data_IF_067144694798
#
_entry.id   IF_067144694798
#
_cell.length_a   1.000
_cell.length_b   1.000
_cell.length_c   1.000
_cell.angle_alpha   90.00
_cell.angle_beta   90.00
_cell.angle_gamma   90.00
#
_symmetry.space_group_name_H-M   'P 1'
#
loop_
_entity.id
_entity.type
_entity.pdbx_description
1 polymer ?
#
# COMPACT_ATOMS: atom_id res chain seq x y z
N UNK A 1 -17.46 -25.35 -4.49
CA UNK A 1 -16.47 -25.44 -3.75
C UNK A 1 -15.77 -23.79 -3.73
N UNK A 2 -16.88 -23.52 -3.21
CA UNK A 2 -16.00 -21.46 -3.15
C UNK A 2 -14.77 -21.39 -3.15
N UNK A 3 -14.08 -20.68 -3.14
CA UNK A 3 -12.54 -20.62 -3.14
C UNK A 3 -12.86 -19.20 -2.00
N UNK A 4 -12.82 -19.21 -0.94
CA UNK A 4 -13.44 -17.93 -0.19
C UNK A 4 -11.58 -16.70 -0.71
N UNK A 5 -11.93 -15.76 -1.59
CA UNK A 5 -10.67 -15.09 -1.97
C UNK A 5 -10.31 -13.80 -0.75
N UNK A 6 -9.75 -14.98 0.10
CA UNK A 6 -9.16 -14.00 1.68
C UNK A 6 -8.36 -12.56 1.01
N UNK A 7 -8.33 -11.77 2.21
CA UNK A 7 -7.30 -10.74 1.69
C UNK A 7 -6.17 -11.04 1.88
N UNK A 8 -5.52 -10.90 0.78
CA UNK A 8 -3.65 -11.26 0.69
C UNK A 8 -3.09 -10.39 1.49
N UNK A 9 -1.85 -10.86 2.20
CA UNK A 9 -0.75 -9.78 3.13
C UNK A 9 0.47 -10.31 2.59
N UNK A 10 1.31 -9.48 2.97
CA UNK A 10 3.14 -9.52 2.62
C UNK A 10 3.86 -10.36 4.30
N UNK A 11 4.04 -11.62 3.64
CA UNK A 11 5.00 -12.03 4.40
C UNK A 11 6.52 -12.05 4.09
N UNK A 12 7.60 -11.62 4.40
CA UNK A 12 9.34 -11.96 3.91
C UNK A 12 10.22 -12.34 5.45
N UNK A 13 11.31 -12.84 4.38
CA UNK A 13 12.42 -13.61 5.14
C UNK A 13 12.63 -12.55 6.47
N UNK A 14 12.47 -12.54 7.67
CA UNK A 14 13.49 -11.55 8.81
C UNK A 14 14.81 -11.20 8.60
N UNK A 15 15.31 -11.64 7.80
CA UNK A 15 17.24 -11.18 7.71
C UNK A 15 17.43 -11.74 6.10
N UNK A 16 18.06 -10.91 5.68
CA UNK A 16 18.76 -10.81 4.35
C UNK A 16 19.75 -11.48 4.44
N UNK A 17 19.40 -13.11 3.92
CA UNK A 17 20.49 -14.31 3.92
C UNK A 17 21.25 -13.99 2.70
N UNK A 18 22.90 -14.36 2.64
CA UNK A 18 23.85 -13.84 1.65
C UNK A 18 23.40 -15.09 0.60
N UNK A 19 22.26 -16.01 0.70
CA UNK A 19 22.24 -17.24 -0.34
C UNK A 19 20.97 -16.77 -0.89
N UNK A 20 20.37 -16.25 -0.78
CA UNK A 20 18.81 -15.65 -1.25
C UNK A 20 19.18 -13.78 -1.52
N UNK A 21 19.85 -14.26 -2.62
CA UNK A 21 19.69 -12.44 -3.16
C UNK A 21 18.36 -11.71 -3.87
N UNK A 22 17.47 -12.20 -3.65
CA UNK A 22 16.04 -11.91 -3.92
C UNK A 22 15.14 -12.75 -2.73
N UNK A 23 15.42 -12.06 -1.55
CA UNK A 23 14.12 -12.06 -0.76
C UNK A 23 12.75 -11.80 -1.11
N UNK A 24 11.77 -12.40 -2.40
CA UNK A 24 10.95 -11.63 -2.84
C UNK A 24 9.98 -12.18 -1.80
N UNK A 25 9.32 -11.14 -1.23
CA UNK A 25 7.95 -11.27 -0.33
C UNK A 25 6.94 -12.05 -0.92
N UNK A 26 6.19 -12.85 -0.39
CA UNK A 26 4.95 -13.70 -0.67
C UNK A 26 3.77 -13.40 -0.06
N UNK A 27 2.73 -13.56 -0.89
CA UNK A 27 1.27 -12.90 -0.65
C UNK A 27 0.78 -14.36 -0.15
N UNK A 28 0.57 -14.16 1.10
CA UNK A 28 -0.40 -15.25 1.59
C UNK A 28 -1.93 -14.45 2.44
N UNK A 29 -2.48 -16.00 2.59
CA UNK A 29 -4.34 -15.31 2.80
C UNK A 29 -4.04 -14.24 4.91
N UNK A 30 -4.63 -13.70 5.30
CA UNK A 30 -4.17 -13.04 6.53
C UNK A 30 -4.90 -13.69 7.79
N UNK A 31 -5.25 -14.98 7.36
CA UNK A 31 -5.43 -15.89 8.58
C UNK A 31 -4.55 -16.90 8.75
N UNK A 32 -3.48 -16.85 7.79
CA UNK A 32 -2.44 -18.15 8.22
C UNK A 32 -1.58 -17.44 9.22
N UNK A 33 -0.87 -18.01 9.68
CA UNK A 33 -0.21 -17.58 11.00
C UNK A 33 1.13 -17.57 10.74
N UNK A 34 1.98 -16.61 10.73
CA UNK A 34 3.45 -16.14 10.70
C UNK A 34 4.03 -15.53 12.25
N UNK A 35 5.36 -15.27 12.05
CA UNK A 35 5.82 -14.99 13.34
C UNK A 35 5.82 -13.05 12.99
N UNK A 36 5.83 -12.20 13.98
CA UNK A 36 5.52 -10.85 14.46
C UNK A 36 7.11 -9.96 14.83
N UNK A 37 7.62 -9.50 13.77
CA UNK A 37 8.19 -8.58 14.49
C UNK A 37 7.60 -7.05 13.76
N UNK A 38 7.72 -6.11 14.80
CA UNK A 38 7.61 -4.44 14.78
C UNK A 38 8.53 -3.58 14.35
N UNK A 39 8.08 -2.29 14.29
CA UNK A 39 8.71 -1.14 13.69
C UNK A 39 8.37 -0.23 14.39
N UNK A 40 9.46 1.22 15.08
CA UNK A 40 8.37 2.22 15.49
C UNK A 40 9.44 3.06 14.79
N UNK A 41 8.48 4.74 14.67
CA UNK A 41 9.40 5.96 14.14
C UNK A 41 9.63 6.39 15.54
N UNK A 42 9.65 6.16 16.61
CA UNK A 42 9.81 6.85 17.90
C UNK A 42 10.46 5.61 18.52
N UNK A 43 11.82 6.13 19.63
CA UNK A 43 12.58 5.33 20.62
C UNK A 43 11.67 5.35 21.93
N UNK A 44 11.78 4.18 22.74
CA UNK A 44 11.42 4.51 23.93
C UNK A 44 11.86 3.40 25.18
N UNK A 45 11.25 2.90 25.84
CA UNK A 45 11.24 2.06 27.07
C UNK A 45 10.32 0.89 25.95
N UNK A 46 11.57 -0.07 25.88
CA UNK A 46 10.93 -1.65 25.44
C UNK A 46 11.20 -1.42 23.95
N UNK A 47 12.02 -0.42 23.28
CA UNK A 47 12.41 -0.53 22.20
C UNK A 47 13.90 -0.35 22.18
N UNK A 48 14.69 -1.65 21.47
CA UNK A 48 16.01 -1.25 21.07
C UNK A 48 17.05 -0.47 20.83
N UNK A 49 18.25 -0.50 20.83
CA UNK A 49 19.19 0.73 20.04
C UNK A 49 18.66 0.60 18.48
N UNK A 50 18.49 1.75 17.73
CA UNK A 50 18.12 1.76 16.50
C UNK A 50 19.54 1.42 15.81
N UNK A 51 20.02 1.01 15.04
CA UNK A 51 20.79 0.25 13.64
C UNK A 51 21.04 1.46 12.82
N UNK A 52 22.37 1.66 12.84
CA UNK A 52 23.00 2.90 11.72
C UNK A 52 22.14 2.92 10.37
N UNK A 53 21.85 2.31 9.92
CA UNK A 53 21.65 2.03 8.34
C UNK A 53 20.03 1.95 8.59
N UNK A 54 19.10 2.25 9.57
CA UNK A 54 17.71 2.11 9.68
C UNK A 54 16.83 3.45 10.50
N UNK A 55 16.09 4.08 9.59
CA UNK A 55 15.59 5.05 10.36
C UNK A 55 14.38 4.77 11.30
N UNK A 56 14.16 3.77 11.66
CA UNK A 56 13.18 3.29 12.67
C UNK A 56 14.09 2.44 13.53
N UNK A 57 13.30 2.14 14.99
CA UNK A 57 13.65 1.25 16.02
C UNK A 57 12.85 -0.01 15.37
N UNK A 58 13.76 -1.04 15.50
CA UNK A 58 13.13 -2.59 15.01
C UNK A 58 13.19 -3.58 16.41
N UNK A 59 12.09 -4.49 16.60
CA UNK A 59 12.40 -5.43 17.73
C UNK A 59 11.71 -7.26 17.19
N UNK A 60 12.05 -7.88 17.71
CA UNK A 60 10.90 -9.86 17.79
C UNK A 60 10.63 -9.74 18.71
N UNK A 61 10.64 -9.03 20.23
CA UNK A 61 10.38 -9.77 21.44
C UNK A 61 9.42 -8.74 21.63
N UNK A 62 8.00 -8.58 21.49
CA UNK A 62 7.10 -8.14 21.34
C UNK A 62 5.90 -7.86 21.89
N UNK A 63 5.49 -7.79 23.31
CA UNK A 63 6.25 -7.71 24.33
C UNK A 63 7.30 -8.81 25.09
N UNK A 64 6.38 -10.11 23.94
CA UNK A 64 7.30 -10.92 24.19
C UNK A 64 7.24 -11.63 23.04
N UNK A 65 8.10 -13.11 22.63
CA UNK A 65 8.59 -13.83 21.18
C UNK A 65 6.99 -14.12 20.75
N UNK A 66 6.32 -13.66 19.49
CA UNK A 66 5.38 -13.69 18.74
C UNK A 66 5.72 -14.76 17.74
N UNK A 67 5.17 -16.42 17.77
CA UNK A 67 5.55 -17.43 16.41
C UNK A 67 4.65 -17.70 15.70
N UNK A 68 2.93 -16.98 16.22
CA UNK A 68 2.55 -17.34 15.06
C UNK A 68 1.17 -16.79 15.41
N UNK A 69 0.80 -15.78 14.53
CA UNK A 69 -0.13 -14.77 14.71
C UNK A 69 -0.49 -14.16 12.99
N UNK A 70 -1.78 -14.32 13.48
CA UNK A 70 -2.43 -13.13 11.79
C UNK A 70 -2.32 -11.95 11.58
N UNK A 71 -2.56 -11.55 10.37
CA UNK A 71 -2.10 -10.20 10.02
C UNK A 71 -2.60 -9.22 11.01
N UNK A 72 -4.05 -9.26 11.40
CA UNK A 72 -4.47 -8.15 11.90
C UNK A 72 -4.23 -8.61 13.54
N UNK A 73 -4.47 -9.41 14.23
CA UNK A 73 -3.17 -9.82 15.18
C UNK A 73 -2.03 -9.41 15.53
N UNK A 74 -1.14 -9.61 14.36
CA UNK A 74 0.22 -9.14 14.57
C UNK A 74 0.49 -7.54 14.38
N UNK A 75 -0.07 -7.06 13.50
CA UNK A 75 -0.96 -5.83 13.29
C UNK A 75 -1.30 -4.82 14.69
N UNK A 76 -2.28 -5.53 15.29
CA UNK A 76 -2.66 -5.18 16.40
C UNK A 76 -1.14 -4.84 17.93
N UNK A 77 -0.68 -6.18 17.84
CA UNK A 77 0.32 -6.10 18.74
C UNK A 77 1.16 -5.65 18.58
N UNK A 78 1.71 -4.90 17.06
CA UNK A 78 2.81 -3.82 17.43
C UNK A 78 2.05 -2.22 17.37
N UNK A 79 0.98 -2.22 17.25
CA UNK A 79 0.13 -0.87 17.94
C UNK A 79 -0.13 -0.83 19.03
N UNK A 80 -0.04 -2.10 20.09
CA UNK A 80 -0.26 -1.75 21.34
C UNK A 80 1.33 -1.47 21.71
N UNK A 81 2.34 -1.67 21.43
CA UNK A 81 3.37 -1.07 21.91
C UNK A 81 3.70 0.37 21.11
N UNK A 82 2.76 0.63 20.62
CA UNK A 82 3.96 1.97 20.17
C UNK A 82 4.51 2.34 18.23
N UNK A 83 4.17 0.80 18.03
CA UNK A 83 4.68 0.54 16.85
C UNK A 83 3.91 -0.04 15.71
N UNK A 84 4.58 -0.46 14.75
CA UNK A 84 3.67 -0.89 13.13
C UNK A 84 4.17 -1.93 13.27
N UNK A 85 4.00 -2.85 12.33
CA UNK A 85 4.77 -3.65 11.49
C UNK A 85 5.64 -3.30 10.63
N UNK A 86 6.95 -3.68 10.45
CA UNK A 86 7.78 -3.45 9.51
C UNK A 86 7.58 -3.30 8.35
N UNK A 87 7.90 -2.36 6.99
CA UNK A 87 7.66 -2.50 5.37
C UNK A 87 8.57 -3.55 5.29
N UNK A 88 8.48 -4.15 4.10
CA UNK A 88 9.33 -4.83 3.31
C UNK A 88 11.09 -4.11 3.26
N UNK A 89 11.20 -3.05 3.26
CA UNK A 89 12.50 -2.11 2.81
C UNK A 89 13.32 -2.45 4.41
N UNK A 90 12.76 -1.85 5.25
CA UNK A 90 12.73 -1.90 6.95
C UNK A 90 13.55 -3.46 6.65
N UNK A 91 12.62 -4.66 6.92
CA UNK A 91 12.98 -6.18 6.88
C UNK A 91 14.42 -6.68 5.70
N UNK A 92 14.35 -5.95 4.58
CA UNK A 92 15.29 -6.23 3.85
C UNK A 92 16.37 -5.18 4.29
N UNK A 93 16.56 -4.36 5.16
CA UNK A 93 17.31 -3.50 5.71
C UNK A 93 18.06 -4.17 7.08
N UNK A 94 17.36 -5.35 7.36
CA UNK A 94 17.90 -5.74 8.57
C UNK A 94 17.79 -4.71 9.49
N UNK A 95 16.82 -4.59 9.70
CA UNK A 95 16.30 -3.27 10.83
C UNK A 95 16.15 -4.06 12.14
N UNK A 96 15.05 -5.30 12.23
CA UNK A 96 14.53 -5.76 13.11
C UNK A 96 15.47 -7.27 13.28
N UNK A 97 16.56 -7.54 12.35
CA UNK A 97 17.20 -8.84 12.47
C UNK A 97 18.31 -8.87 14.12
N UNK A 98 18.45 -9.84 14.66
CA UNK A 98 19.25 -10.32 15.48
C UNK A 98 18.86 -9.47 16.87
N UNK A 99 17.11 -9.40 17.02
CA UNK A 99 16.58 -8.58 17.88
C UNK A 99 16.08 -9.70 19.46
N UNK A 100 16.44 -10.70 18.64
CA UNK A 100 15.69 -11.78 19.95
C UNK A 100 14.93 -12.99 18.79
N UNK A 101 14.22 -14.06 19.91
CA UNK A 101 13.11 -14.83 18.92
C UNK A 101 13.27 -15.49 18.08
N UNK A 102 14.85 -15.86 17.36
CA UNK A 102 15.25 -16.40 16.50
C UNK A 102 13.70 -16.78 14.92
N UNK A 103 13.59 -15.71 15.00
CA UNK A 103 13.01 -15.15 13.65
C UNK A 103 13.15 -14.42 12.69
N UNK A 104 14.51 -14.68 12.34
CA UNK A 104 15.76 -14.53 11.54
C UNK A 104 15.54 -15.08 10.33
N UNK A 105 15.20 -16.45 10.27
CA UNK A 105 15.58 -17.38 8.70
C UNK A 105 13.49 -17.84 8.89
N UNK A 106 12.70 -16.46 9.55
CA UNK A 106 11.58 -16.56 9.60
C UNK A 106 10.91 -15.95 8.82
N UNK A 107 9.11 -16.15 8.38
CA UNK A 107 8.44 -15.07 7.36
C UNK A 107 8.11 -14.62 8.11
N UNK A 108 7.92 -13.15 8.38
CA UNK A 108 7.77 -11.81 9.10
C UNK A 108 6.02 -11.74 8.51
N UNK A 109 5.19 -10.88 9.26
CA UNK A 109 4.06 -9.94 9.09
C UNK A 109 4.76 -8.52 8.34
N UNK A 110 5.13 -8.33 7.26
CA UNK A 110 4.88 -7.24 6.76
C UNK A 110 3.81 -5.88 6.05
N UNK A 111 4.14 -4.92 6.85
CA UNK A 111 2.76 -4.11 6.27
C UNK A 111 3.11 -3.50 4.70
N UNK A 112 4.19 -3.88 4.32
CA UNK A 112 3.93 -3.57 2.70
C UNK A 112 2.82 -4.32 2.14
N UNK A 113 2.38 -3.58 0.77
CA UNK A 113 1.94 -4.25 0.24
C UNK A 113 3.01 -5.98 -0.82
N UNK A 114 2.21 -6.60 -1.35
CA UNK A 114 3.68 -7.68 -1.99
C UNK A 114 4.29 -6.95 -3.18
N UNK A 115 5.33 -6.55 -3.34
CA UNK A 115 6.50 -5.77 -4.59
C UNK A 115 5.68 -6.73 -5.55
N UNK A 116 4.90 -7.26 -5.90
CA UNK A 116 4.02 -7.91 -7.49
C UNK A 116 2.12 -7.38 -7.60
N UNK A 117 2.26 -6.95 -6.58
CA UNK A 117 1.09 -6.60 -6.10
C UNK A 117 0.45 -5.43 -7.28
N UNK A 118 -0.87 -5.54 -8.06
CA UNK A 118 -1.32 -4.89 -9.10
C UNK A 118 -2.51 -4.35 -8.96
N UNK A 119 -2.20 -2.80 -9.17
CA UNK A 119 -3.77 -2.78 -9.48
C UNK A 119 -3.74 -1.98 -10.93
N UNK A 120 -4.96 -1.42 -10.71
CA UNK A 120 -5.99 -1.00 -12.76
C UNK A 120 -5.24 0.49 -12.39
N UNK A 121 -4.71 0.69 -13.51
CA UNK A 121 -4.34 2.09 -14.08
C UNK A 121 -5.61 2.51 -15.09
N UNK A 122 -6.34 3.39 -15.45
CA UNK A 122 -7.52 3.43 -16.29
C UNK A 122 -7.28 4.96 -16.93
N UNK A 123 -7.51 4.59 -18.67
CA UNK A 123 -7.58 6.25 -19.38
C UNK A 123 -8.27 7.26 -18.66
N UNK A 124 -7.84 8.07 -18.72
CA UNK A 124 -8.35 9.46 -18.04
C UNK A 124 -9.74 10.02 -19.02
N UNK A 125 -9.74 9.60 -19.87
CA UNK A 125 -10.85 9.51 -20.91
C UNK A 125 -11.34 7.93 -21.92
N UNK A 126 -12.51 8.06 -21.23
CA UNK A 126 -13.06 6.59 -22.11
C UNK A 126 -12.41 6.64 -23.48
N UNK A 127 -12.14 7.22 -24.21
CA UNK A 127 -11.41 7.48 -25.61
C UNK A 127 -9.67 7.28 -26.03
N UNK A 128 -9.36 7.93 -25.43
CA UNK A 128 -8.08 8.32 -25.74
C UNK A 128 -6.20 7.78 -25.65
N UNK A 129 -6.62 6.84 -24.96
CA UNK A 129 -5.42 5.85 -24.68
C UNK A 129 -5.41 4.46 -25.56
N UNK A 130 -6.27 4.01 -26.79
CA UNK A 130 -6.59 3.05 -26.89
C UNK A 130 -7.08 1.50 -26.30
N UNK A 131 -6.34 1.79 -25.26
CA UNK A 131 -6.79 0.44 -24.23
C UNK A 131 -6.96 1.23 -22.84
N UNK A 132 -8.16 0.68 -22.60
CA UNK A 132 -9.65 1.26 -21.42
C UNK A 132 -8.73 1.20 -19.90
N UNK A 133 -7.87 0.12 -20.03
CA UNK A 133 -7.08 -0.22 -18.92
C UNK A 133 -6.05 -1.30 -18.99
N UNK A 134 -5.18 -1.32 -17.58
CA UNK A 134 -4.02 -1.68 -17.91
C UNK A 134 -3.32 -2.49 -16.61
N UNK A 135 -3.22 -3.29 -16.47
CA UNK A 135 -2.62 -4.02 -14.84
C UNK A 135 -1.37 -3.31 -14.73
N UNK A 136 -0.48 -2.56 -13.69
CA UNK A 136 0.13 -1.99 -13.37
C UNK A 136 0.18 -2.19 -12.01
N UNK A 137 2.14 -2.15 -11.84
CA UNK A 137 2.58 -2.91 -10.32
C UNK A 137 2.52 -1.29 -9.25
N UNK A 138 2.26 -1.54 -8.21
CA UNK A 138 1.77 -0.45 -7.41
C UNK A 138 2.80 0.33 -7.28
N UNK A 139 4.63 0.27 -7.38
CA UNK A 139 5.60 0.86 -7.68
C UNK A 139 5.84 1.63 -8.69
N UNK A 140 4.96 1.17 -10.31
CA UNK A 140 5.10 2.25 -11.42
C UNK A 140 4.68 3.47 -10.98
N UNK A 141 5.09 4.64 -12.17
CA UNK A 141 4.68 6.00 -11.77
C UNK A 141 3.55 6.35 -12.43
N UNK A 142 2.38 6.92 -12.47
CA UNK A 142 1.09 6.89 -12.68
C UNK A 142 0.44 8.30 -12.73
N UNK A 143 -0.63 9.09 -13.40
CA UNK A 143 -1.12 9.74 -12.87
C UNK A 143 -2.11 9.89 -12.02
N UNK A 144 -2.35 11.09 -11.74
CA UNK A 144 -3.31 10.75 -10.12
C UNK A 144 -4.64 11.89 -10.22
N UNK A 145 -5.97 10.73 -10.21
CA UNK A 145 -7.14 11.76 -10.29
C UNK A 145 -7.67 11.06 -8.86
N UNK A 146 -8.69 12.42 -8.16
CA UNK A 146 -9.36 11.84 -6.99
C UNK A 146 -10.52 11.73 -6.80
N UNK A 147 -11.17 11.37 -6.07
CA UNK A 147 -12.89 11.19 -6.24
C UNK A 147 -13.31 11.18 -4.64
N UNK A 148 -14.28 12.20 -4.52
CA UNK A 148 -15.02 12.33 -3.02
C UNK A 148 -16.41 11.73 -3.63
N UNK A 149 -17.34 11.47 -2.31
CA UNK A 149 -18.51 11.27 -1.88
C UNK A 149 -19.12 12.17 -1.79
N UNK A 150 -18.48 13.70 -1.37
CA UNK A 150 -18.47 15.20 -0.67
C UNK A 150 -18.09 16.40 -1.69
N UNK A 151 -18.91 17.14 -2.17
CA UNK A 151 -18.58 18.21 -2.43
C UNK A 151 -18.27 19.19 -1.52
N UNK A 152 -17.23 20.19 -1.39
CA UNK A 152 -16.81 21.26 -0.49
C UNK A 152 -15.68 22.09 -1.25
N UNK A 153 -15.11 22.90 -0.46
CA UNK A 153 -13.84 23.16 -0.42
C UNK A 153 -13.03 22.84 -0.89
N UNK A 154 -12.45 23.15 -2.43
CA UNK A 154 -11.36 22.96 -3.16
C UNK A 154 -11.83 21.28 -3.89
N UNK A 155 -13.04 21.00 -3.50
CA UNK A 155 -13.90 20.30 -5.30
C UNK A 155 -14.41 20.72 -5.96
N UNK A 156 -13.93 21.06 -7.31
CA UNK A 156 -14.71 21.50 -8.81
C UNK A 156 -16.42 21.43 -8.57
N UNK A 157 -16.87 21.74 -9.72
CA UNK A 157 -18.33 21.17 -9.96
C UNK A 157 -18.78 19.67 -10.48
N UNK A 158 -19.71 19.29 -9.73
CA UNK A 158 -19.61 17.46 -9.89
C UNK A 158 -20.03 17.40 -11.51
N UNK A 159 -19.50 16.05 -11.77
CA UNK A 159 -20.23 15.60 -13.53
C UNK A 159 -22.15 15.36 -13.30
N UNK A 160 -22.46 16.15 -14.08
CA UNK A 160 -24.05 15.35 -13.72
C UNK A 160 -24.24 14.10 -13.60
N UNK A 161 -23.85 13.88 -14.68
CA UNK A 161 -23.83 11.99 -14.92
C UNK A 161 -23.42 11.13 -13.68
N UNK A 162 -22.43 11.87 -12.69
CA UNK A 162 -21.89 11.07 -11.87
C UNK A 162 -22.40 11.44 -10.28
N UNK A 163 -22.07 10.31 -9.13
CA UNK A 163 -22.49 10.62 -8.06
C UNK A 163 -21.44 10.93 -7.31
N UNK A 164 -20.25 10.88 -7.57
CA UNK A 164 -19.01 11.40 -7.22
C UNK A 164 -18.63 12.28 -7.77
N UNK A 165 -17.78 13.47 -6.58
CA UNK A 165 -16.99 14.90 -7.22
C UNK A 165 -15.74 14.30 -8.16
N UNK A 166 -15.11 14.65 -9.11
CA UNK A 166 -13.74 14.42 -9.51
C UNK A 166 -12.93 15.61 -9.78
N UNK A 167 -11.35 15.40 -9.48
CA UNK A 167 -10.25 16.48 -9.75
C UNK A 167 -9.22 15.49 -9.99
N UNK A 168 -8.31 16.42 -10.90
CA UNK A 168 -6.84 16.46 -10.96
C UNK A 168 -6.27 16.91 -10.27
N UNK A 169 -6.35 18.21 -9.74
CA UNK A 169 -5.10 19.07 -9.42
C UNK A 169 -5.27 18.72 -8.09
N UNK A 170 -4.40 18.52 -7.27
CA UNK A 170 -4.87 17.62 -6.19
C UNK A 170 -3.55 17.47 -5.42
N UNK A 171 -2.94 18.66 -4.45
CA UNK A 171 -3.29 19.56 -4.65
C UNK A 171 -2.87 20.56 -5.90
N UNK A 172 -1.94 20.37 -6.42
CA UNK A 172 -1.09 20.33 -7.73
C UNK A 172 -1.02 18.91 -9.03
N UNK A 173 -0.88 18.94 -9.78
CA UNK A 173 -1.36 18.29 -11.58
C UNK A 173 -0.27 17.23 -10.74
N UNK A 174 -0.30 15.88 -10.50
CA UNK A 174 0.16 14.73 -10.32
C UNK A 174 0.19 13.93 -11.21
N UNK A 175 1.60 13.92 -11.79
CA UNK A 175 2.36 13.38 -13.08
C UNK A 175 2.61 11.77 -12.74
N UNK A 176 3.13 11.45 -11.88
CA UNK A 176 3.89 10.41 -11.45
C UNK A 176 4.23 10.20 -10.28
N UNK A 177 3.14 9.78 -9.40
CA UNK A 177 3.13 8.75 -8.57
C UNK A 177 3.03 7.32 -8.28
N UNK A 178 3.45 6.85 -7.48
CA UNK A 178 3.41 5.30 -6.78
C UNK A 178 1.93 4.99 -6.64
N UNK A 179 1.21 4.02 -6.65
CA UNK A 179 -0.42 3.58 -6.23
C UNK A 179 -0.62 4.01 -4.14
N UNK A 180 0.68 3.78 -4.18
CA UNK A 180 0.09 4.19 -2.39
C UNK A 180 0.39 5.76 -2.09
N UNK A 181 1.53 6.81 -2.98
CA UNK A 181 1.92 7.66 -2.89
C UNK A 181 0.24 8.50 -3.43
N UNK A 182 -0.54 7.88 -4.40
CA UNK A 182 -1.35 8.74 -5.97
C UNK A 182 -2.83 8.31 -3.90
N UNK A 183 -2.74 7.04 -3.32
CA UNK A 183 -4.20 7.23 -2.43
C UNK A 183 -3.40 8.22 -1.19
N UNK A 184 -2.11 8.72 -0.74
CA UNK A 184 -2.31 9.29 0.18
C UNK A 184 -2.34 10.33 -0.62
N UNK A 185 -2.32 11.35 -1.64
CA UNK A 185 -2.48 12.24 -2.25
C UNK A 185 -4.11 13.20 -1.94
N UNK A 186 -4.79 11.42 -2.49
CA UNK A 186 -6.30 11.78 -2.61
C UNK A 186 -6.74 12.21 -0.89
N UNK A 187 -6.31 11.21 -0.06
CA UNK A 187 -6.61 11.09 0.81
C UNK A 187 -6.58 12.44 2.05
N UNK A 188 -5.52 13.26 1.67
CA UNK A 188 -5.03 14.30 2.07
C UNK A 188 -6.25 15.36 2.02
N UNK A 189 -6.47 15.31 0.88
CA UNK A 189 -7.70 16.32 0.79
C UNK A 189 -9.25 15.59 0.97
N UNK A 190 -9.54 14.83 1.23
CA UNK A 190 -10.47 14.44 2.12
C UNK A 190 -11.29 13.40 0.93
N UNK A 191 -10.63 12.94 0.28
CA UNK A 191 -11.05 11.86 -1.54
C UNK A 191 -10.23 10.53 -1.50
N UNK A 192 -10.57 10.00 -2.09
CA UNK A 192 -9.88 8.43 -2.51
C UNK A 192 -9.52 8.38 -3.87
N UNK A 193 -8.63 7.54 -3.84
CA UNK A 193 -8.64 6.91 -5.67
C UNK A 193 -9.61 7.04 -6.02
N UNK A 194 -10.51 6.81 -7.78
CA UNK A 194 -11.17 6.89 -8.43
C UNK A 194 -11.52 5.27 -8.53
N UNK A 195 -12.62 4.95 -8.48
CA UNK A 195 -12.95 3.93 -8.95
C UNK A 195 -12.62 3.32 -10.38
N UNK A 196 -12.50 1.85 -10.92
CA UNK A 196 -12.36 1.67 -12.60
C UNK A 196 -13.65 2.29 -13.43
N UNK A 197 -14.66 2.27 -12.86
CA UNK A 197 -16.14 2.48 -12.78
C UNK A 197 -16.46 3.96 -13.17
N UNK A 198 -15.82 4.31 -12.57
CA UNK A 198 -15.63 5.69 -12.39
C UNK A 198 -14.82 6.59 -12.94
N UNK A 199 -13.95 6.41 -13.75
CA UNK A 199 -12.88 6.93 -14.48
C UNK A 199 -13.29 6.35 -15.59
N UNK A 200 -13.88 4.79 -16.12
CA UNK A 200 -14.05 4.65 -17.10
C UNK A 200 -15.46 5.27 -17.95
N UNK A 201 -16.34 5.72 -16.77
CA UNK A 201 -17.18 6.63 -16.82
C UNK A 201 -17.47 8.07 -16.89
N UNK A 202 -16.05 8.73 -17.03
CA UNK A 202 -15.52 10.27 -17.58
C UNK A 202 -16.04 10.95 -16.13
N UNK A 203 -15.87 10.22 -15.01
CA UNK A 203 -16.28 11.57 -13.78
C UNK A 203 -15.25 12.16 -13.39
N UNK A 204 -13.82 11.98 -13.85
CA UNK A 204 -13.04 13.06 -13.59
C UNK A 204 -12.78 13.58 -14.79
N UNK A 205 -12.94 12.96 -15.82
CA UNK A 205 -12.66 13.98 -16.92
C UNK A 205 -12.67 15.46 -17.61
N UNK A 206 -11.62 15.83 -17.82
CA UNK A 206 -11.83 17.82 -18.29
C UNK A 206 -11.61 18.05 -17.00
N UNK A 207 -11.43 17.95 -15.72
CA UNK A 207 -11.29 18.61 -14.52
C UNK A 207 -9.68 19.29 -14.37
N UNK A 208 -8.76 19.02 -15.61
CA UNK A 208 -7.52 19.85 -15.38
C UNK A 208 -6.78 19.31 -15.59
N UNK A 209 -5.15 19.46 -15.59
CA UNK A 209 -3.92 18.66 -15.54
C UNK A 209 -3.61 17.80 -16.83
N UNK A 210 -4.21 18.24 -18.00
CA UNK A 210 -4.38 17.22 -19.28
C UNK A 210 -4.05 16.04 -19.43
N UNK A 211 -4.65 15.12 -17.88
CA UNK A 211 -4.38 13.60 -17.70
C UNK A 211 -5.46 12.71 -18.77
N UNK A 212 -6.00 13.63 -19.54
CA UNK A 212 -7.60 12.96 -20.03
C UNK A 212 -7.14 11.93 -21.22
N UNK A 213 -5.35 12.13 -21.82
CA UNK A 213 -4.83 10.84 -22.69
C UNK A 213 -4.04 10.58 -21.79
N UNK A 214 -3.82 9.55 -20.83
CA UNK A 214 -3.18 9.24 -19.45
C UNK A 214 -3.82 7.95 -19.02
N UNK A 215 -2.90 7.19 -18.79
CA UNK A 215 -3.49 5.66 -17.72
C UNK A 215 -3.24 6.58 -15.91
N UNK A 216 -4.27 6.74 -15.15
CA UNK A 216 -4.43 7.28 -14.03
C UNK A 216 -4.95 6.14 -13.10
N UNK A 217 -4.29 6.11 -11.88
CA UNK A 217 -4.29 5.14 -10.83
C UNK A 217 -5.59 5.03 -10.74
N UNK A 218 -6.49 3.89 -10.59
CA UNK A 218 -7.70 3.44 -9.77
C UNK A 218 -7.45 2.74 -8.62
N UNK A 219 -8.66 2.81 -7.40
CA UNK A 219 -8.98 2.31 -6.37
C UNK A 219 -8.94 0.85 -6.53
N UNK A 220 -9.19 0.26 -7.88
CA UNK A 220 -9.76 -1.31 -8.56
C UNK A 220 -8.43 -2.23 -8.26
N UNK A 221 -8.56 -2.92 -7.63
CA UNK A 221 -7.46 -3.94 -7.51
C UNK A 221 -7.25 -4.91 -8.38
N UNK A 222 -6.77 -5.33 -9.24
CA UNK A 222 -6.25 -6.28 -10.23
C UNK A 222 -6.57 -7.41 -9.22
N UNK A 223 -7.41 -8.19 -9.29
CA UNK A 223 -8.45 -9.23 -8.47
C UNK A 223 -8.13 -10.46 -9.72
N UNK A 224 -7.50 -11.65 -9.08
CA UNK A 224 -6.67 -12.60 -9.92
C UNK A 224 -8.00 -13.34 -10.43
N UNK A 225 -7.36 -14.14 -11.50
CA UNK A 225 -8.62 -14.90 -12.61
C UNK A 225 -7.46 -16.03 -11.67
#
# INVERSE_FOLDING_TARGET
STALSGVKKLIVVGRKDVTHVNMAGIAVDTEEAHEVRCCSESGGTGWGAKKADCDVWGRSEVPDCKYAETYDSAQQICADIGGRLCTYTELQLDCTAGTGCLHDDKHVWSSSAPQNAKHLVVCGTSDNCGVSAIAALIEEAHEVRCCSESGGTGWGDKNPNCDVWGRSEVPDCKHAETYDSAKQVCADIGGRLCTKEELEGDCTAGTGCMHDDDHIWSSTALSGV
#
